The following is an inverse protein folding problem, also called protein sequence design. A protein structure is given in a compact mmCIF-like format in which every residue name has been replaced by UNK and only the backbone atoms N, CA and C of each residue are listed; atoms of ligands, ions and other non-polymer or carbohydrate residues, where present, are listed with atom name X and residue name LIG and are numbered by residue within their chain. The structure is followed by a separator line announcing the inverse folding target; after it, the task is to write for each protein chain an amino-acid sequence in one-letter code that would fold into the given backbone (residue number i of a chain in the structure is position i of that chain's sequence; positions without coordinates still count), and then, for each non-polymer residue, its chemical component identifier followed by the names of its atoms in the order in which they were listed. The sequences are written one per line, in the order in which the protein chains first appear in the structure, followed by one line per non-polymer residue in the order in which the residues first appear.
data_IF_148348036462
#
_entry.id   IF_148348036462
#
_cell.length_a   1.000
_cell.length_b   1.000
_cell.length_c   1.000
_cell.angle_alpha   90.00
_cell.angle_beta   90.00
_cell.angle_gamma   90.00
#
_symmetry.space_group_name_H-M   'P 1'
#
loop_
_entity.id
_entity.type
_entity.pdbx_description
1 polymer ?
#
# COMPACT_ATOMS: atom_id res chain seq x y z
N UNK A 1 1.89 5.78 10.13
CA UNK A 1 1.20 5.19 9.44
C UNK A 1 0.43 3.55 10.19
N UNK A 2 2.04 3.01 10.54
CA UNK A 2 1.28 1.60 11.35
C UNK A 2 0.45 1.98 12.35
N UNK A 3 0.25 2.70 13.12
CA UNK A 3 -0.44 3.12 14.03
C UNK A 3 -2.04 3.11 13.49
N UNK A 4 -2.28 3.55 12.84
CA UNK A 4 -3.46 3.38 11.69
C UNK A 4 -3.93 2.35 11.51
N UNK A 5 -2.98 1.60 10.88
CA UNK A 5 -3.51 0.07 10.31
C UNK A 5 -3.35 -0.92 11.53
N UNK A 6 -3.32 -0.38 12.86
CA UNK A 6 -2.87 -1.68 14.34
C UNK A 6 -3.72 -0.77 15.10
N UNK A 7 -4.48 -0.38 14.95
CA UNK A 7 -6.12 0.57 16.21
C UNK A 7 -6.97 -0.20 16.10
N UNK A 8 -6.88 -1.49 14.80
CA UNK A 8 -8.37 -2.50 14.77
C UNK A 8 -8.02 -3.87 15.42
N UNK A 9 -8.80 -4.10 16.32
CA UNK A 9 -8.41 -5.16 17.03
C UNK A 9 -8.51 -6.58 16.47
N UNK A 10 -7.49 -7.34 16.46
CA UNK A 10 -8.11 -8.40 15.73
C UNK A 10 -7.18 -8.27 14.20
N UNK A 11 -6.03 -7.76 14.15
CA UNK A 11 -5.34 -7.27 13.02
C UNK A 11 -4.24 -7.49 12.39
N UNK A 12 -3.38 -8.47 13.15
CA UNK A 12 -2.43 -8.85 13.30
C UNK A 12 -2.45 -9.64 11.46
N UNK A 13 -3.25 -10.41 10.97
CA UNK A 13 -3.05 -10.83 9.94
C UNK A 13 -3.00 -10.25 8.74
N UNK A 14 -4.16 -9.02 8.73
CA UNK A 14 -4.71 -8.00 7.77
C UNK A 14 -2.57 -6.82 7.58
N UNK A 15 -2.11 -7.22 8.53
CA UNK A 15 -0.98 -6.21 8.71
C UNK A 15 -0.09 -7.24 8.03
N UNK A 16 -0.09 -8.67 8.56
CA UNK A 16 0.59 -9.20 7.65
C UNK A 16 0.06 -9.69 5.98
N UNK A 17 -0.93 -9.90 5.43
CA UNK A 17 -1.34 -9.69 4.10
C UNK A 17 -0.69 -8.20 3.34
N UNK A 18 -1.36 -7.29 4.02
CA UNK A 18 -0.64 -6.04 3.34
C UNK A 18 0.85 -5.44 3.53
N UNK A 19 1.81 -6.41 4.49
CA UNK A 19 2.88 -6.53 4.70
C UNK A 19 3.92 -7.41 3.59
N UNK A 20 2.93 -7.95 3.67
CA UNK A 20 2.78 -9.55 2.35
C UNK A 20 2.88 -9.02 0.83
N UNK A 21 1.78 -8.26 0.54
CA UNK A 21 1.69 -7.50 -0.60
C UNK A 21 2.26 -6.66 -0.83
N UNK A 22 2.69 -5.70 0.31
CA UNK A 22 3.77 -4.44 -0.08
C UNK A 22 5.63 -5.24 -0.28
N UNK A 23 5.57 -6.29 0.72
CA UNK A 23 7.29 -6.61 -0.47
C UNK A 23 6.96 -7.29 -1.25
N UNK A 24 5.88 -7.64 -1.85
CA UNK A 24 6.17 -8.86 -3.42
C UNK A 24 5.47 -7.97 -4.31
N UNK A 25 4.40 -6.91 -3.75
CA UNK A 25 3.98 -6.53 -4.94
C UNK A 25 2.81 -7.64 -5.91
N UNK A 26 2.15 -8.30 -4.86
CA UNK A 26 1.53 -9.99 -5.72
C UNK A 26 0.08 -9.48 -5.29
N UNK A 27 -0.34 -8.80 -4.26
CA UNK A 27 -1.72 -9.42 -3.96
C UNK A 27 -2.70 -8.16 -5.03
N UNK A 28 -3.20 -9.07 -5.60
CA UNK A 28 -4.14 -8.77 -6.55
C UNK A 28 -5.49 -7.75 -6.75
N UNK A 29 -5.70 -8.03 -5.38
CA UNK A 29 -6.76 -7.24 -4.91
C UNK A 29 -6.13 -5.18 -4.39
N UNK A 30 -4.79 -5.57 -3.82
CA UNK A 30 -3.99 -4.37 -3.22
C UNK A 30 -3.60 -3.51 -4.96
N UNK A 31 -3.08 -4.14 -5.60
CA UNK A 31 -3.35 -3.66 -7.28
C UNK A 31 -4.05 -3.32 -8.33
N UNK A 32 -5.17 -4.25 -8.06
CA UNK A 32 -6.18 -3.31 -8.39
C UNK A 32 -7.15 -1.92 -7.78
N UNK A 33 -7.05 -1.83 -6.54
CA UNK A 33 -7.38 -0.99 -5.67
C UNK A 33 -6.71 -0.16 -6.05
N UNK A 34 -5.02 -0.04 -5.89
CA UNK A 34 -3.91 0.96 -6.02
C UNK A 34 -3.42 1.56 -7.66
N UNK A 35 -3.21 0.21 -8.27
CA UNK A 35 -2.75 0.82 -9.64
C UNK A 35 -4.25 1.38 -11.40
N UNK A 36 -5.31 1.06 -10.66
CA UNK A 36 -6.23 0.90 -11.16
C UNK A 36 -7.60 1.77 -10.83
N UNK A 37 -8.05 1.56 -9.54
CA UNK A 37 -9.53 2.51 -9.16
C UNK A 37 -8.93 3.68 -8.15
N UNK A 38 -7.51 3.61 -7.57
CA UNK A 38 -7.50 5.18 -7.35
C UNK A 38 -6.64 6.11 -8.46
N UNK A 39 -6.04 5.78 -9.36
CA UNK A 39 -5.96 6.55 -10.30
C UNK A 39 -7.19 6.62 -11.09
N UNK A 40 -8.42 6.06 -11.66
CA UNK A 40 -9.20 6.26 -12.39
C UNK A 40 -10.16 7.31 -11.78
N UNK A 41 -10.77 7.26 -10.14
CA UNK A 41 -10.79 8.27 -8.91
C UNK A 41 -10.07 9.00 -9.46
N UNK A 42 -8.68 9.47 -8.85
CA UNK A 42 -8.20 10.45 -9.30
C UNK A 42 -8.78 11.69 -10.86
N UNK A 43 -8.18 10.87 -12.15
CA UNK A 43 -8.44 11.35 -13.22
C UNK A 43 -9.73 11.87 -13.36
N UNK A 44 -10.83 11.21 -12.78
CA UNK A 44 -12.32 11.70 -12.61
C UNK A 44 -12.65 13.25 -11.87
N UNK A 45 -11.57 12.92 -11.09
CA UNK A 45 -11.87 14.32 -9.91
C UNK A 45 -11.18 15.40 -10.37
N UNK A 46 -9.89 15.47 -11.44
CA UNK A 46 -9.08 16.30 -11.41
C UNK A 46 -9.49 16.68 -12.87
N UNK A 47 -10.53 15.73 -13.75
CA UNK A 47 -10.78 15.83 -15.15
C UNK A 47 -9.47 15.51 -16.22
N UNK A 48 -8.76 14.44 -15.58
CA UNK A 48 -7.44 14.01 -16.36
C UNK A 48 -7.82 13.21 -17.42
N UNK A 49 -7.88 13.28 -18.60
CA UNK A 49 -9.03 11.88 -19.36
C UNK A 49 -7.70 11.37 -19.69
N UNK A 50 -6.18 11.85 -19.78
CA UNK A 50 -4.88 11.13 -19.64
C UNK A 50 -4.74 10.21 -19.34
N UNK A 51 -4.52 10.44 -18.26
CA UNK A 51 -4.51 9.58 -16.50
C UNK A 51 -5.61 8.16 -16.99
N UNK A 52 -7.23 8.99 -17.39
CA UNK A 52 -8.17 7.93 -17.43
C UNK A 52 -7.90 6.88 -18.05
N UNK A 53 -7.66 7.49 -19.63
CA UNK A 53 -7.18 6.25 -20.57
C UNK A 53 -5.87 5.77 -20.23
N UNK A 54 -4.69 6.14 -19.89
CA UNK A 54 -3.43 5.26 -19.79
C UNK A 54 -4.16 3.87 -18.81
N UNK A 55 -4.77 4.74 -17.86
CA UNK A 55 -4.99 3.25 -16.43
C UNK A 55 -5.88 2.40 -16.89
N UNK A 56 -6.68 2.92 -18.07
CA UNK A 56 -8.09 1.57 -18.91
C UNK A 56 -6.92 1.04 -20.02
N UNK A 57 -5.59 1.30 -20.22
CA UNK A 57 -5.42 0.45 -21.42
C UNK A 57 -5.46 1.40 -22.62
N UNK A 58 -6.53 2.13 -22.76
CA UNK A 58 -7.40 1.96 -23.87
C UNK A 58 -7.26 3.76 -24.64
N UNK A 59 -6.68 3.29 -26.21
CA UNK A 59 -5.94 4.04 -26.98
C UNK A 59 -7.03 5.60 -27.17
N UNK A 60 -8.23 5.29 -27.66
CA UNK A 60 -9.08 5.96 -28.28
C UNK A 60 -10.43 5.48 -27.07
N UNK A 61 -10.90 6.24 -26.11
CA UNK A 61 -11.55 6.34 -25.90
C UNK A 61 -13.15 6.72 -26.51
N UNK A 62 -14.23 6.68 -26.94
CA UNK A 62 -15.03 7.38 -27.38
C UNK A 62 -16.10 8.32 -26.27
N UNK A 63 -15.70 9.03 -25.88
CA UNK A 63 -16.53 9.63 -24.20
C UNK A 63 -16.94 10.72 -25.29
N UNK A 64 -17.56 10.53 -26.50
CA UNK A 64 -18.40 11.51 -27.33
C UNK A 64 -19.46 11.88 -27.05
N UNK A 65 -20.17 10.93 -26.35
CA UNK A 65 -21.87 10.87 -26.64
C UNK A 65 -22.45 11.27 -24.90
N UNK A 66 -23.17 12.48 -24.64
CA UNK A 66 -23.85 13.07 -23.26
C UNK A 66 -23.91 11.51 -22.18
N UNK A 67 -24.30 10.73 -22.86
CA UNK A 67 -24.72 9.34 -21.91
C UNK A 67 -23.42 8.67 -21.48
N UNK A 68 -22.65 8.65 -22.23
CA UNK A 68 -21.54 8.12 -21.40
C UNK A 68 -20.85 8.74 -20.60
N UNK A 69 -20.89 10.49 -20.92
CA UNK A 69 -20.18 11.25 -19.89
C UNK A 69 -20.77 10.85 -18.72
N UNK A 70 -22.31 11.15 -18.49
CA UNK A 70 -23.33 11.07 -17.11
C UNK A 70 -22.50 9.47 -17.04
N UNK A 71 -22.31 8.69 -16.96
CA UNK A 71 -21.84 7.39 -16.51
C UNK A 71 -20.58 7.36 -16.20
N UNK A 72 -19.94 7.80 -16.40
CA UNK A 72 -18.54 8.08 -15.90
C UNK A 72 -18.84 9.41 -14.38
N UNK A 73 -19.84 10.26 -14.43
CA UNK A 73 -20.00 10.88 -13.27
C UNK A 73 -20.99 10.46 -12.22
N UNK A 74 -21.75 9.25 -12.98
CA UNK A 74 -21.84 8.56 -12.14
C UNK A 74 -21.36 7.74 -11.11
N UNK A 75 -20.50 7.16 -11.67
CA UNK A 75 -19.41 6.19 -11.17
C UNK A 75 -18.85 7.17 -9.98
N UNK A 76 -18.28 8.42 -10.52
CA UNK A 76 -17.18 8.73 -9.55
C UNK A 76 -18.28 9.39 -8.71
N UNK A 77 -19.24 10.01 -8.46
CA UNK A 77 -20.53 9.78 -7.29
C UNK A 77 -20.75 8.85 -6.26
N UNK A 78 -20.79 7.86 -7.58
CA UNK A 78 -20.55 6.29 -6.22
C UNK A 78 -19.59 6.16 -5.80
N UNK A 79 -18.09 6.19 -6.39
CA UNK A 79 -16.92 6.18 -5.69
C UNK A 79 -16.68 6.63 -4.19
N UNK A 80 -17.08 8.46 -4.40
CA UNK A 80 -17.00 9.41 -3.30
C UNK A 80 -17.66 8.99 -2.24
N UNK A 81 -19.12 7.78 -2.33
CA UNK A 81 -19.54 7.41 -1.45
C UNK A 81 -19.32 6.05 -0.79
N UNK A 82 -18.71 5.23 -1.40
CA UNK A 82 -18.20 3.99 -1.30
C UNK A 82 -16.87 3.46 -0.74
N UNK A 83 -16.04 5.06 -1.19
CA UNK A 83 -14.54 4.98 -0.86
C UNK A 83 -14.67 5.39 0.72
N UNK A 84 -16.03 5.71 1.44
CA UNK A 84 -15.72 6.20 2.52
C UNK A 84 -16.44 4.56 3.67
N UNK A 85 -16.62 3.83 2.64
CA UNK A 85 -16.80 2.65 3.45
C UNK A 85 -16.00 1.74 3.26
N UNK A 86 -16.45 0.32 3.05
CA UNK A 86 -15.30 -0.87 2.78
C UNK A 86 -14.46 -1.26 1.80
N UNK A 87 -13.47 -1.79 1.43
CA UNK A 87 -13.10 -2.39 -0.08
C UNK A 87 -14.53 -2.86 -0.78
N UNK A 88 -14.89 -3.66 -0.08
CA UNK A 88 -16.43 -4.36 -0.56
C UNK A 88 -17.22 -3.95 -1.63
N UNK A 89 -17.64 -2.54 -0.82
CA UNK A 89 -18.48 -1.38 -1.31
C UNK A 89 -17.73 -0.84 -2.82
N UNK A 90 -16.70 -0.41 -2.81
CA UNK A 90 -16.14 -0.02 -3.83
C UNK A 90 -16.05 -0.98 -4.80
N UNK A 91 -15.83 -2.32 -4.56
CA UNK A 91 -15.66 -3.08 -5.90
C UNK A 91 -17.10 -3.60 -5.81
N UNK A 92 -17.91 -3.70 -5.26
CA UNK A 92 -19.28 -3.92 -5.95
C UNK A 92 -20.13 -3.39 -6.87
N UNK A 93 -19.57 -1.89 -7.08
CA UNK A 93 -20.34 -0.56 -7.76
C UNK A 93 -18.76 -0.52 -9.08
N UNK A 94 -17.93 -1.33 -8.93
CA UNK A 94 -16.83 -1.73 -10.13
C UNK A 94 -17.80 -2.63 -10.87
N UNK A 95 -17.67 -3.80 -10.33
CA UNK A 95 -18.50 -5.31 -10.63
C UNK A 95 -20.27 -4.43 -11.15
N UNK A 96 -20.84 -3.77 -11.28
CA UNK A 96 -22.07 -3.45 -11.11
C UNK A 96 -22.19 -2.55 -12.35
N UNK A 97 -21.03 -1.78 -12.60
CA UNK A 97 -21.34 -0.57 -13.29
C UNK A 97 -20.19 -0.92 -14.82
N UNK A 98 -19.28 -1.75 -14.31
CA UNK A 98 -18.59 -2.75 -15.68
C UNK A 98 -17.83 -1.65 -16.53
N UNK A 99 -17.91 -0.34 -16.29
CA UNK A 99 -17.08 0.75 -17.09
C UNK A 99 -15.44 0.21 -16.48
N UNK A 100 -15.46 0.20 -15.49
CA UNK A 100 -13.49 -0.58 -15.48
C UNK A 100 -13.45 -1.84 -15.25
N UNK A 101 -12.63 -1.88 -16.52
CA UNK A 101 -12.06 -4.02 -16.40
C UNK A 101 -12.25 -4.15 -14.94
N UNK A 102 -12.78 -5.82 -15.04
CA UNK A 102 -11.85 -6.32 -13.57
C UNK A 102 -11.14 -7.66 -13.89
N UNK A 103 -10.14 -7.50 -13.44
CA UNK A 103 -9.39 -8.81 -13.66
C UNK A 103 -9.89 -9.96 -13.76
N UNK A 104 -9.71 -10.94 -14.72
CA UNK A 104 -10.40 -12.30 -14.70
C UNK A 104 -9.70 -12.76 -13.43
N UNK A 105 -8.78 -12.80 -13.14
CA UNK A 105 -8.54 -13.78 -11.26
C UNK A 105 -9.08 -13.02 -10.37
N UNK A 106 -9.73 -11.64 -9.93
CA UNK A 106 -10.12 -10.89 -9.14
C UNK A 106 -11.67 -11.54 -9.43
N UNK A 107 -12.23 -11.41 -10.67
CA UNK A 107 -13.83 -11.83 -11.23
C UNK A 107 -14.16 -13.12 -9.78
N UNK A 108 -13.00 -14.07 -11.08
CA UNK A 108 -13.59 -15.59 -10.36
C UNK A 108 -13.18 -15.77 -9.18
N UNK A 109 -12.29 -14.80 -8.02
CA UNK A 109 -12.21 -14.77 -6.63
C UNK A 109 -13.40 -14.44 -6.18
N UNK A 110 -14.01 -13.32 -6.85
CA UNK A 110 -15.31 -12.63 -6.17
C UNK A 110 -16.48 -13.36 -6.81
N UNK A 111 -16.49 -14.08 -7.47
CA UNK A 111 -17.48 -15.00 -7.99
C UNK A 111 -16.96 -16.36 -6.62
N UNK A 112 -16.40 -16.90 -6.65
CA UNK A 112 -16.47 -17.74 -5.70
C UNK A 112 -16.86 -17.57 -3.94
N UNK A 113 -16.53 -16.29 -3.68
CA UNK A 113 -16.80 -16.03 -2.47
C UNK A 113 -18.25 -15.45 -2.29
N UNK A 114 -19.22 -14.66 -3.52
CA UNK A 114 -20.60 -14.73 -3.35
C UNK A 114 -20.99 -16.22 -3.23
N UNK A 115 -20.65 -17.38 -4.32
CA UNK A 115 -21.13 -18.42 -3.89
C UNK A 115 -20.99 -19.69 -2.80
N UNK A 116 -19.93 -19.10 -2.06
CA UNK A 116 -19.83 -20.53 -1.30
C UNK A 116 -19.13 -19.62 0.12
N UNK A 117 -20.26 -19.16 0.79
CA UNK A 117 -20.30 -18.39 2.24
C UNK A 117 -20.05 -19.30 2.98
N UNK A 118 -19.81 -20.95 3.16
CA UNK A 118 -19.71 -22.08 4.36
C UNK A 118 -18.58 -23.02 4.26
N UNK A 119 -18.25 -23.00 3.10
CA UNK A 119 -16.90 -24.13 2.89
C UNK A 119 -15.71 -23.62 2.28
N UNK A 120 -15.03 -23.10 3.39
CA UNK A 120 -13.96 -22.15 3.36
C UNK A 120 -12.82 -23.00 3.46
N UNK A 121 -12.02 -22.97 2.10
CA UNK A 121 -10.96 -22.91 2.48
C UNK A 121 -9.97 -21.76 2.67
N UNK A 122 -8.55 -22.11 3.77
CA UNK A 122 -7.81 -21.07 4.06
C UNK A 122 -7.78 -19.54 3.20
N UNK A 123 -7.55 -19.77 1.84
CA UNK A 123 -7.36 -18.58 0.79
C UNK A 123 -8.77 -17.53 0.39
N UNK A 124 -9.94 -18.02 1.41
CA UNK A 124 -11.31 -17.52 0.96
C UNK A 124 -11.31 -16.13 2.41
N UNK A 125 -10.95 -16.89 3.62
CA UNK A 125 -10.40 -16.36 4.94
C UNK A 125 -10.14 -14.94 4.78
N UNK A 126 -8.95 -15.23 3.56
CA UNK A 126 -8.14 -13.79 3.30
C UNK A 126 -8.70 -13.06 2.74
N UNK A 127 -9.25 -13.42 1.71
CA UNK A 127 -9.70 -12.79 0.64
C UNK A 127 -11.27 -11.72 1.64
N UNK A 128 -11.65 -12.46 2.46
CA UNK A 128 -13.14 -11.56 2.70
C UNK A 128 -12.74 -10.77 4.08
N UNK A 129 -11.10 -10.82 4.72
CA UNK A 129 -11.00 -10.12 5.75
C UNK A 129 -10.39 -8.71 5.01
N UNK A 130 -9.89 -9.06 3.87
CA UNK A 130 -9.53 -8.06 2.39
C UNK A 130 -10.38 -7.37 2.13
N UNK A 131 -11.38 -7.55 1.52
CA UNK A 131 -12.75 -6.45 0.97
C UNK A 131 -13.45 -6.39 2.29
N UNK A 132 -13.44 -6.65 3.36
CA UNK A 132 -13.99 -6.35 4.83
C UNK A 132 -13.30 -5.07 5.44
N UNK A 133 -11.89 -4.37 4.94
CA UNK A 133 -11.77 -3.44 5.18
C UNK A 133 -12.03 -1.76 5.24
N UNK A 134 -11.71 -1.15 5.74
CA UNK A 134 -12.39 0.10 5.55
C UNK A 134 -11.00 0.77 3.95
N UNK A 135 -12.07 1.52 3.11
CA UNK A 135 -11.08 1.50 2.23
C UNK A 135 -10.21 2.61 2.45
N UNK A 136 -10.28 3.18 3.35
CA UNK A 136 -9.26 4.42 3.95
C UNK A 136 -8.11 3.98 4.50
N UNK A 137 -7.65 2.66 4.91
CA UNK A 137 -6.74 2.23 4.74
C UNK A 137 -5.95 1.72 3.20
N UNK A 138 -6.58 1.69 2.18
CA UNK A 138 -6.13 1.72 0.92
C UNK A 138 -5.66 2.91 0.22
N UNK A 139 -5.98 3.86 0.52
CA UNK A 139 -5.65 5.30 0.65
C UNK A 139 -4.75 5.73 1.39
N UNK A 140 -4.85 5.38 2.72
CA UNK A 140 -3.32 5.74 3.26
C UNK A 140 -2.35 4.70 2.91
N UNK A 141 -2.19 3.74 2.64
CA UNK A 141 -1.36 3.15 2.21
C UNK A 141 -0.98 3.32 0.72
N UNK A 142 -1.76 3.91 -0.25
CA UNK A 142 -1.22 4.42 -1.49
C UNK A 142 -0.56 5.67 -1.35
N UNK A 143 -0.98 7.19 -0.04
CA UNK A 143 -0.48 7.97 0.20
C UNK A 143 1.19 7.49 0.66
N UNK A 144 1.52 6.61 1.36
CA UNK A 144 2.49 6.32 1.90
C UNK A 144 3.69 5.37 1.31
N UNK A 145 3.33 4.76 -0.42
CA UNK A 145 3.62 4.62 -1.31
C UNK A 145 4.38 5.12 -2.38
N UNK A 146 3.69 6.48 -2.08
CA UNK A 146 3.63 7.45 -3.58
C UNK A 146 5.29 8.17 -3.14
N UNK A 147 6.06 8.21 -4.35
CA UNK A 147 7.50 8.84 -4.67
C UNK A 147 7.30 9.83 -3.79
N UNK A 148 6.09 10.95 -3.85
CA UNK A 148 6.54 12.22 -2.87
C UNK A 148 5.99 12.34 -1.95
N UNK A 149 5.06 11.32 -1.18
CA UNK A 149 5.30 11.00 0.48
C UNK A 149 6.41 11.47 1.33
N UNK A 150 5.60 12.03 2.07
CA UNK A 150 6.36 12.85 3.37
C UNK A 150 7.36 11.50 4.08
N UNK A 151 7.39 10.10 3.82
CA UNK A 151 7.72 8.92 4.72
C UNK A 151 8.41 8.46 2.97
N UNK A 152 9.62 7.86 3.77
CA UNK A 152 10.75 6.95 2.39
C UNK A 152 10.78 5.68 3.63
N UNK A 153 11.40 4.51 2.86
CA UNK A 153 11.72 3.88 3.81
C UNK A 153 13.54 4.10 3.77
N UNK A 154 14.14 3.61 4.70
CA UNK A 154 15.59 3.53 4.88
C UNK A 154 16.22 3.61 3.85
N UNK A 155 15.88 2.26 2.63
CA UNK A 155 16.66 2.67 1.63
C UNK A 155 16.24 3.63 1.03
N UNK A 156 15.34 3.86 1.01
CA UNK A 156 14.85 4.90 -0.20
C UNK A 156 15.45 6.58 0.01
N UNK A 157 15.65 6.79 1.12
CA UNK A 157 16.51 7.59 1.71
C UNK A 157 18.00 7.42 0.90
N UNK A 158 18.50 6.49 0.62
CA UNK A 158 20.18 6.91 0.03
C UNK A 158 20.14 7.64 -1.30
N UNK A 159 21.18 8.21 -0.45
CA UNK A 159 21.94 9.29 -1.86
C UNK A 159 21.10 10.38 -1.30
N UNK A 160 19.90 10.41 -0.72
CA UNK A 160 19.36 12.13 -0.70
C UNK A 160 20.47 12.68 0.73
N UNK A 161 20.16 13.72 0.71
CA UNK A 161 20.73 14.82 1.68
C UNK A 161 19.56 15.58 1.97
N UNK A 162 19.44 16.06 3.46
CA UNK A 162 18.26 17.00 4.42
C UNK A 162 19.14 18.22 5.13
N UNK A 163 18.53 19.16 5.13
CA UNK A 163 19.13 20.44 5.89
C UNK A 163 18.86 20.10 7.36
N UNK A 164 18.32 19.34 8.09
CA UNK A 164 18.09 18.59 9.11
C UNK A 164 17.65 17.14 9.53
N UNK A 165 18.48 16.41 10.21
CA UNK A 165 17.83 14.81 10.24
C UNK A 165 18.16 14.88 11.99
N UNK A 166 17.11 14.45 12.30
CA UNK A 166 16.62 13.60 13.44
C UNK A 166 17.18 12.16 13.38
N UNK A 167 17.66 11.52 14.08
CA UNK A 167 17.95 10.15 13.67
C UNK A 167 17.60 9.57 15.96
N UNK A 168 16.44 9.15 15.77
CA UNK A 168 15.69 8.01 16.64
C UNK A 168 16.40 6.67 16.79
N UNK A 169 17.44 6.78 18.28
CA UNK A 169 17.87 5.08 18.55
C UNK A 169 16.61 5.09 19.66
N UNK A 170 16.37 3.64 19.20
CA UNK A 170 15.32 2.85 19.88
C UNK A 170 15.23 1.66 19.95
N UNK A 171 15.01 0.68 20.85
CA UNK A 171 14.73 -0.91 20.40
C UNK A 171 13.81 -1.02 18.75
N UNK A 172 14.59 -1.08 18.25
CA UNK A 172 14.75 -1.08 16.54
C UNK A 172 13.37 -2.53 16.44
N UNK A 173 12.63 -1.84 15.56
CA UNK A 173 11.81 -3.42 14.42
C UNK A 173 12.97 -4.16 14.20
N UNK A 174 12.90 -5.45 14.56
CA UNK A 174 12.99 -6.78 14.13
C UNK A 174 14.63 -6.98 14.04
N UNK A 175 15.15 -5.98 13.25
CA UNK A 175 16.51 -6.51 13.07
C UNK A 175 17.60 -5.12 13.48
N UNK A 176 17.34 -3.95 13.89
CA UNK A 176 17.95 -3.54 14.59
C UNK A 176 18.06 -3.25 15.99
N UNK A 177 19.44 -3.04 17.12
CA UNK A 177 19.11 -3.11 18.15
C UNK A 177 20.07 -2.33 18.50
N UNK A 178 20.08 -0.82 18.28
CA UNK A 178 21.15 0.34 18.50
C UNK A 178 21.76 0.21 19.94
N UNK A 179 20.97 -0.44 21.05
CA UNK A 179 20.80 -0.34 22.49
C UNK A 179 22.20 -1.00 21.95
N UNK A 180 21.90 -2.29 21.70
CA UNK A 180 23.20 -3.20 22.39
C UNK A 180 24.52 -3.07 21.16
N UNK A 181 24.34 -2.54 19.99
CA UNK A 181 25.59 -2.57 18.95
C UNK A 181 25.94 -0.60 19.06
N UNK A 182 25.39 0.00 19.44
CA UNK A 182 26.14 1.40 19.58
C UNK A 182 27.31 1.22 20.70
N UNK A 183 27.62 0.76 21.81
CA UNK A 183 28.31 0.71 22.43
C UNK A 183 29.40 -0.23 21.62
N UNK A 184 29.19 -1.36 21.07
CA UNK A 184 30.68 -1.62 20.17
C UNK A 184 30.73 -0.57 18.89
N UNK A 185 29.99 -0.05 18.27
CA UNK A 185 30.62 0.94 17.37
C UNK A 185 31.41 1.85 17.66
N UNK A 186 31.21 2.46 19.04
CA UNK A 186 31.72 3.80 19.84
C UNK A 186 32.95 3.58 20.55
N UNK A 187 33.10 2.36 20.96
CA UNK A 187 34.15 1.60 21.88
C UNK A 187 35.11 1.27 21.78
N UNK A 188 34.83 0.55 20.04
CA UNK A 188 35.63 -0.92 19.26
C UNK A 188 35.40 -2.36 20.00
N UNK A 189 34.32 -2.56 20.72
CA UNK A 189 34.40 -3.53 21.69
C UNK A 189 34.29 -4.42 20.69
N UNK A 190 34.71 -6.05 21.29
CA UNK A 190 34.66 -7.55 20.76
C UNK A 190 33.27 -7.35 20.51
N UNK A 191 33.14 -7.70 19.14
CA UNK A 191 31.82 -8.11 18.77
C UNK A 191 31.60 -10.14 18.70
N UNK A 192 30.59 -10.29 19.77
CA UNK A 192 30.10 -11.36 19.72
C UNK A 192 30.24 -12.33 18.69
N UNK A 193 30.28 -13.80 19.11
CA UNK A 193 30.98 -14.81 17.79
C UNK A 193 29.02 -14.65 17.21
N UNK A 194 28.87 -15.12 16.33
CA UNK A 194 27.56 -15.33 15.76
C UNK A 194 27.02 -13.96 15.24
N UNK A 195 27.31 -12.70 15.53
CA UNK A 195 26.54 -11.34 15.68
C UNK A 195 27.45 -10.40 14.51
N UNK A 196 27.92 -11.25 13.85
CA UNK A 196 28.92 -10.34 13.03
C UNK A 196 27.92 -9.40 11.87
N UNK A 197 26.86 -10.22 11.21
CA UNK A 197 26.55 -9.56 10.15
C UNK A 197 24.80 -8.40 10.58
N UNK A 198 24.63 -8.54 12.43
CA UNK A 198 23.75 -8.65 12.77
C UNK A 198 24.09 -6.84 13.22
N UNK A 199 25.75 -7.20 13.59
CA UNK A 199 26.36 -5.86 13.99
C UNK A 199 26.75 -4.80 12.77
N UNK A 200 27.28 -5.31 11.55
CA UNK A 200 27.56 -4.68 10.43
C UNK A 200 25.92 -4.60 9.67
N UNK A 201 24.74 -4.83 9.86
CA UNK A 201 23.68 -3.65 9.32
C UNK A 201 23.44 -3.04 10.21
N UNK A 202 23.68 -3.15 11.51
CA UNK A 202 23.15 -1.75 12.66
C UNK A 202 24.25 -0.51 12.21
N UNK A 203 25.62 -0.98 12.30
CA UNK A 203 26.68 0.07 11.40
C UNK A 203 26.49 0.98 10.37
N UNK A 204 26.05 -0.12 9.21
CA UNK A 204 25.46 0.91 8.21
C UNK A 204 24.52 1.47 7.92
N UNK A 205 23.09 1.25 8.73
CA UNK A 205 22.20 1.94 8.61
C UNK A 205 22.43 3.39 9.41
N UNK A 206 23.32 3.21 10.84
CA UNK A 206 23.57 4.45 11.58
C UNK A 206 24.35 5.43 10.85
N UNK A 207 25.58 4.79 9.76
CA UNK A 207 26.34 5.16 8.81
C UNK A 207 25.40 6.41 7.95
N UNK A 208 24.27 5.33 7.42
CA UNK A 208 23.84 6.15 6.29
C UNK A 208 23.17 6.95 7.16
N UNK A 209 22.43 6.83 8.71
CA UNK A 209 21.83 8.16 9.13
C UNK A 209 22.40 9.37 9.32
N UNK A 210 23.81 9.21 9.95
CA UNK A 210 24.64 10.33 10.01
C UNK A 210 25.59 10.66 8.69
N UNK A 211 25.25 10.43 7.54
CA UNK A 211 25.28 11.01 6.07
C UNK A 211 25.00 11.89 5.44
N UNK A 212 23.30 11.91 6.02
CA UNK A 212 22.46 12.35 5.79
C UNK A 212 22.23 13.97 5.69
N UNK A 213 22.54 14.46 6.62
CA UNK A 213 22.95 15.89 6.67
C UNK A 213 23.64 16.62 6.12
N UNK A 214 23.34 17.74 5.19
CA UNK A 214 24.03 18.73 4.43
C UNK A 214 24.97 19.09 4.95
N UNK A 215 26.54 18.96 4.78
CA UNK A 215 27.40 19.74 5.36
C UNK A 215 27.47 21.48 5.29
#
# INVERSE_FOLDING_TARGET
THKVLATQQGDEKLLDILNDGLRDKEDPFLLFFMETIEPIYHALNTSDMQLLFDTLGIKRYPITKKAEKNKWKELQRQLDEARKKRAIDVFEIINRTKLIPIPPKLDGWYHLYQNTPETIYASNTSIEAFLSLDYAQFIAVKDFLHPEAQYSTEHGVKGEEYDNVIFVISKGWNQYQFETYAPMITKKAVIPSGKQASFERNRNLFYVCCSRPKK
#
